data_IF_631550871884
#
_entry.id   IF_631550871884
#
_cell.length_a   1.000
_cell.length_b   1.000
_cell.length_c   1.000
_cell.angle_alpha   90.00
_cell.angle_beta   90.00
_cell.angle_gamma   90.00
#
_symmetry.space_group_name_H-M   'P 1'
#
loop_
_entity.id
_entity.type
_entity.pdbx_description
1 polymer ?
#
# COMPACT_ATOMS: atom_id res chain seq x y z
N UNK A 1 12.49 -5.35 -6.78
CA UNK A 1 11.19 -4.20 -6.78
C UNK A 1 11.50 -3.32 -6.07
N UNK A 2 10.94 -1.97 -6.47
CA UNK A 2 11.61 -0.62 -5.45
C UNK A 2 9.90 -0.35 -5.33
N UNK A 3 9.87 0.65 -4.18
CA UNK A 3 8.88 1.59 -3.66
C UNK A 3 9.46 2.86 -3.46
N UNK A 4 9.52 4.19 -4.26
CA UNK A 4 9.75 4.95 -3.84
C UNK A 4 11.35 5.59 -4.38
N UNK A 5 11.81 4.31 -5.46
CA UNK A 5 12.97 4.63 -6.01
C UNK A 5 14.06 3.44 -4.92
N UNK A 6 13.64 3.17 -3.71
CA UNK A 6 14.12 2.14 -2.78
C UNK A 6 13.83 1.06 -3.07
N UNK A 7 14.62 -0.30 -2.97
CA UNK A 7 14.53 -1.56 -2.83
C UNK A 7 13.69 -1.58 -1.79
N UNK A 8 12.71 -2.36 -1.95
CA UNK A 8 11.91 -3.27 -1.12
C UNK A 8 12.39 -4.65 -0.38
N UNK A 9 12.20 -4.12 0.95
CA UNK A 9 12.75 -4.78 2.28
C UNK A 9 12.18 -5.93 2.69
N UNK A 10 10.22 -5.75 2.80
CA UNK A 10 9.36 -6.58 3.33
C UNK A 10 8.19 -6.40 2.83
N UNK A 11 7.27 -7.39 2.59
CA UNK A 11 6.04 -7.45 2.02
C UNK A 11 5.08 -7.83 3.21
N UNK A 12 4.05 -7.72 3.84
CA UNK A 12 3.31 -8.28 4.31
C UNK A 12 1.84 -7.86 4.24
N UNK A 13 1.17 -9.39 4.37
CA UNK A 13 -0.54 -9.36 3.80
C UNK A 13 -0.87 -9.90 5.05
N UNK A 14 -2.34 -9.85 5.29
CA UNK A 14 -3.17 -10.27 5.68
C UNK A 14 -4.64 -10.84 4.77
N UNK A 15 -5.21 -12.47 5.23
CA UNK A 15 -6.16 -12.91 4.45
C UNK A 15 -7.28 -12.24 4.40
N UNK A 16 -7.95 -11.81 3.40
CA UNK A 16 -9.55 -11.10 3.50
C UNK A 16 -10.17 -11.48 4.34
N UNK A 17 -10.96 -10.21 4.60
CA UNK A 17 -11.96 -10.82 5.75
C UNK A 17 -13.16 -9.68 5.62
N UNK A 18 -13.80 -9.79 5.74
CA UNK A 18 -15.46 -8.86 5.69
C UNK A 18 -15.78 -8.66 4.58
N UNK A 19 -15.84 -9.46 3.45
CA UNK A 19 -16.09 -9.06 1.72
C UNK A 19 -15.28 -8.03 1.62
N UNK A 20 -14.12 -8.05 1.31
CA UNK A 20 -12.87 -7.17 1.16
C UNK A 20 -12.42 -7.96 0.44
N UNK A 21 -12.04 -7.41 -1.06
CA UNK A 21 -11.17 -8.52 -1.93
C UNK A 21 -10.10 -8.51 -1.82
N UNK A 22 -9.21 -8.12 -1.24
CA UNK A 22 -8.02 -8.39 -0.93
C UNK A 22 -8.22 -7.97 0.81
N UNK A 23 -7.15 -8.26 1.73
CA UNK A 23 -6.41 -8.43 2.93
C UNK A 23 -5.81 -7.10 3.37
N UNK A 24 -5.06 -6.63 4.28
CA UNK A 24 -4.33 -5.87 4.34
C UNK A 24 -2.64 -6.20 4.42
N UNK A 25 -2.21 -4.56 3.49
CA UNK A 25 -0.86 -4.77 3.02
C UNK A 25 -0.21 -4.11 3.39
N UNK A 26 1.36 -4.39 3.95
CA UNK A 26 2.35 -3.42 4.61
C UNK A 26 3.99 -3.57 3.63
N UNK A 27 4.03 -2.49 2.79
CA UNK A 27 5.47 -2.66 2.43
C UNK A 27 6.30 -1.70 2.40
N UNK A 28 7.67 -2.32 3.04
CA UNK A 28 8.19 -1.46 3.74
C UNK A 28 10.15 -1.40 3.04
N UNK A 29 10.50 -0.48 2.95
CA UNK A 29 12.16 0.02 2.44
C UNK A 29 12.56 0.69 3.49
N UNK A 30 14.00 0.78 3.38
CA UNK A 30 15.26 0.91 4.12
C UNK A 30 14.54 3.23 4.85
N UNK A 31 13.88 3.56 3.86
CA UNK A 31 13.62 4.82 3.86
C UNK A 31 12.25 4.95 4.25
N UNK A 32 11.23 4.17 4.33
CA UNK A 32 10.21 4.52 4.56
C UNK A 32 9.15 3.04 4.41
N UNK A 33 7.86 3.42 4.50
CA UNK A 33 6.53 2.05 4.46
C UNK A 33 5.71 2.78 3.70
N UNK A 34 4.49 1.59 3.59
CA UNK A 34 2.85 2.02 3.43
C UNK A 34 2.57 0.89 4.31
N UNK A 35 0.90 1.34 4.29
CA UNK A 35 0.41 0.03 4.85
C UNK A 35 -1.05 0.34 3.90
N UNK A 36 -1.93 -0.55 3.49
CA UNK A 36 -3.08 -0.46 2.82
C UNK A 36 -4.03 -0.93 3.81
N UNK A 37 -5.24 -1.13 3.75
CA UNK A 37 -6.03 -1.91 4.86
C UNK A 37 -7.71 -1.16 4.55
N UNK A 38 -8.22 -2.38 3.98
CA UNK A 38 -9.90 -2.12 3.88
C UNK A 38 -10.72 -1.76 4.66
N UNK A 39 -11.49 -0.73 4.38
CA UNK A 39 -12.20 0.48 5.10
C UNK A 39 -13.22 -0.18 6.24
N UNK A 40 -14.27 -1.60 5.33
CA UNK A 40 -14.91 -3.15 6.19
C UNK A 40 -16.06 -2.36 5.13
N UNK A 41 -16.52 -0.85 5.42
CA UNK A 41 -17.96 -0.71 4.41
C UNK A 41 -17.83 -0.32 3.40
N UNK A 42 -16.93 0.32 2.75
CA UNK A 42 -17.11 0.64 1.04
C UNK A 42 -15.70 0.28 0.83
N UNK A 43 -16.14 0.44 -0.15
CA UNK A 43 -14.72 0.00 -1.63
C UNK A 43 -13.82 0.62 -1.69
N UNK A 44 -13.28 0.84 -1.03
CA UNK A 44 -12.07 1.73 -0.76
C UNK A 44 -11.27 0.96 0.33
N UNK A 45 -9.71 1.39 -0.21
CA UNK A 45 -8.91 1.20 1.06
C UNK A 45 -7.81 2.79 1.57
N UNK A 46 -7.46 2.34 3.19
CA UNK A 46 -6.90 3.57 3.52
C UNK A 46 -5.74 3.00 3.48
N UNK A 47 -4.76 3.98 3.21
CA UNK A 47 -3.87 3.83 3.22
C UNK A 47 -3.08 4.81 4.07
N UNK A 48 -1.65 4.30 4.84
CA UNK A 48 -1.28 4.79 5.45
C UNK A 48 0.44 5.09 5.24
N UNK A 49 1.20 6.18 5.63
CA UNK A 49 2.76 6.17 5.09
C UNK A 49 3.29 6.90 5.80
N UNK A 50 4.71 6.37 5.73
CA UNK A 50 5.72 6.94 6.61
C UNK A 50 6.89 7.58 6.41
N UNK A 51 7.85 8.39 5.82
CA UNK A 51 9.32 8.28 5.35
C UNK A 51 10.54 8.84 5.86
N UNK A 52 11.32 8.48 6.18
CA UNK A 52 11.98 9.06 6.75
C UNK A 52 13.43 9.91 6.22
N UNK A 53 12.66 10.46 5.02
CA UNK A 53 13.72 11.00 3.37
C UNK A 53 13.32 12.09 3.23
N UNK A 54 12.12 12.62 4.39
CA UNK A 54 11.66 13.90 3.67
C UNK A 54 10.36 13.76 3.27
N UNK A 55 9.62 15.34 2.97
CA UNK A 55 8.47 15.09 2.50
C UNK A 55 8.00 14.55 0.89
N UNK A 56 9.55 14.90 0.44
CA UNK A 56 9.28 14.52 -1.37
C UNK A 56 9.02 12.85 -1.32
N UNK A 57 10.09 12.40 -0.61
CA UNK A 57 9.63 11.37 -0.69
C UNK A 57 8.60 10.40 -0.13
N UNK A 58 7.90 11.14 0.78
CA UNK A 58 6.80 10.57 1.61
C UNK A 58 5.54 10.98 0.01
N UNK A 59 5.32 12.06 -0.80
CA UNK A 59 4.93 11.73 -1.45
C UNK A 59 4.36 11.42 -2.60
N UNK A 60 5.98 10.67 -2.98
CA UNK A 60 6.12 9.44 -4.23
C UNK A 60 5.79 8.23 -3.52
N UNK A 61 5.67 7.96 -2.02
CA UNK A 61 5.57 6.49 -1.36
C UNK A 61 4.15 7.14 -1.66
N UNK A 62 3.13 7.58 -1.51
CA UNK A 62 2.04 8.21 -1.29
C UNK A 62 1.10 7.43 -2.89
N UNK A 63 1.91 8.31 -3.70
CA UNK A 63 1.48 8.18 -4.30
C UNK A 63 1.60 6.69 -5.65
N UNK A 64 2.96 6.34 -5.47
CA UNK A 64 2.92 4.68 -5.12
C UNK A 64 2.26 4.11 -5.56
N UNK A 65 1.85 3.71 -3.34
CA UNK A 65 1.07 3.20 -2.96
C UNK A 65 -0.32 3.25 -3.30
N UNK A 66 -0.89 4.63 -3.60
CA UNK A 66 -2.19 4.52 -4.35
C UNK A 66 -2.03 3.53 -5.49
N UNK A 67 -1.30 3.87 -6.60
CA UNK A 67 -1.51 3.10 -7.65
C UNK A 67 -1.36 1.79 -7.67
N UNK A 68 -0.30 1.13 -6.59
CA UNK A 68 -0.51 0.03 -6.19
C UNK A 68 -1.71 -1.05 -6.21
N UNK A 69 -2.71 0.04 -5.24
CA UNK A 69 -3.49 -0.60 -4.34
C UNK A 69 -4.54 -0.65 -5.38
N UNK A 70 -4.82 0.35 -6.26
CA UNK A 70 -5.49 0.71 -7.58
C UNK A 70 -5.73 -0.62 -8.52
N UNK A 71 -4.10 -1.31 -8.83
CA UNK A 71 -3.65 -1.62 -9.86
C UNK A 71 -4.43 -3.23 -8.87
N UNK A 72 -4.02 -3.60 -8.05
CA UNK A 72 -4.39 -4.87 -7.56
C UNK A 72 -6.04 -4.94 -7.16
N UNK A 73 -7.06 -3.73 -6.66
CA UNK A 73 -7.93 -3.67 -7.00
C UNK A 73 -9.05 -4.04 -8.32
N UNK A 74 -8.01 -3.42 -9.12
CA UNK A 74 -9.12 -3.42 -10.52
C UNK A 74 -8.57 -4.92 -11.14
N UNK A 75 -7.50 -5.60 -10.82
CA UNK A 75 -7.03 -6.91 -11.07
C UNK A 75 -8.58 -8.33 -10.48
N UNK A 76 -8.40 -7.37 -8.96
CA UNK A 76 -10.27 -8.21 -8.68
C UNK A 76 -11.34 -8.58 -9.26
N UNK A 77 -11.54 -6.58 -9.53
CA UNK A 77 -12.92 -6.50 -10.26
C UNK A 77 -13.30 -7.22 -11.45
N UNK A 78 -11.94 -8.21 -12.10
CA UNK A 78 -12.66 -8.14 -13.55
C UNK A 78 -12.98 -9.94 -13.54
#
# INVERSE_FOLDING_TARGET
MTLAGDEITSILTTAPGNGAAIGGLKVSTANGWFAARPSGTEDVYKIYAESFSGDDHLGRLIDEAQALVSSVLEAHRA
#
